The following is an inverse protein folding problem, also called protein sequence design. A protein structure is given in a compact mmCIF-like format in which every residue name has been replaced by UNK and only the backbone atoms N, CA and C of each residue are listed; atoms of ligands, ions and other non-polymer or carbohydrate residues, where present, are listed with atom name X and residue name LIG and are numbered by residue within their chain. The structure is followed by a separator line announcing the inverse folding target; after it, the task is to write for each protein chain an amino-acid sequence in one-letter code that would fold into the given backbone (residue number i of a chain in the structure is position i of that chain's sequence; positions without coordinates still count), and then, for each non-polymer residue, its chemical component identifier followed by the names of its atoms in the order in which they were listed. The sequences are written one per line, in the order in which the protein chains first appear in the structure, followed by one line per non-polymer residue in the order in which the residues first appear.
data_IF_011533477298
#
_entry.id   IF_011533477298
#
_cell.length_a   1.000
_cell.length_b   1.000
_cell.length_c   1.000
_cell.angle_alpha   90.00
_cell.angle_beta   90.00
_cell.angle_gamma   90.00
#
_symmetry.space_group_name_H-M   'P 1'
#
loop_
_entity.id
_entity.type
_entity.pdbx_description
1 polymer ?
#
# COMPACT_ATOMS: atom_id res chain seq x y z
N UNK A 1 -22.48 -4.78 -5.25
CA UNK A 1 -23.11 -5.51 -4.12
C UNK A 1 -23.93 -5.81 -3.94
N UNK A 2 -24.77 -7.13 -3.89
CA UNK A 2 -26.02 -8.22 -4.44
C UNK A 2 -26.56 -7.75 -3.11
N UNK A 3 -27.87 -7.86 -2.74
CA UNK A 3 -28.67 -7.64 -1.70
C UNK A 3 -28.71 -9.10 -1.35
N UNK A 4 -28.70 -9.72 0.19
CA UNK A 4 -28.74 -11.08 0.58
C UNK A 4 -30.75 -11.23 0.18
N UNK A 5 -30.25 -12.88 -0.18
CA UNK A 5 -31.64 -13.55 -0.39
C UNK A 5 -33.08 -13.04 0.26
N UNK A 6 -33.74 -12.47 0.04
CA UNK A 6 -35.02 -11.71 0.67
C UNK A 6 -34.82 -10.32 1.02
N UNK A 7 -33.90 -9.62 0.73
CA UNK A 7 -34.00 -8.22 0.96
C UNK A 7 -33.56 -7.42 -0.14
N UNK A 8 -34.33 -6.25 -0.18
CA UNK A 8 -34.13 -5.16 -1.30
C UNK A 8 -33.19 -4.59 -1.68
N UNK A 9 -32.65 -4.34 0.13
CA UNK A 9 -31.25 -3.05 -0.42
C UNK A 9 -30.20 -4.11 0.11
N UNK A 10 -28.73 -3.53 -0.29
CA UNK A 10 -27.56 -4.74 -0.17
C UNK A 10 -26.99 -4.50 1.51
N UNK A 11 -26.19 -4.90 2.12
CA UNK A 11 -26.23 -3.98 3.38
C UNK A 11 -25.32 -2.93 3.82
N UNK A 12 -25.12 -2.27 2.93
CA UNK A 12 -24.27 -0.82 2.86
C UNK A 12 -25.71 0.17 3.03
N UNK A 13 -26.78 -0.47 2.38
CA UNK A 13 -27.94 0.63 1.81
C UNK A 13 -29.22 -0.04 2.52
N UNK A 14 -30.02 -1.09 3.41
CA UNK A 14 -30.67 -1.50 4.13
C UNK A 14 -30.65 -0.46 5.10
N UNK A 15 -30.62 0.87 5.24
CA UNK A 15 -30.61 1.96 6.34
C UNK A 15 -32.47 1.69 6.54
N UNK A 16 -33.05 1.65 5.91
CA UNK A 16 -34.54 2.35 5.87
C UNK A 16 -36.07 1.26 5.90
N UNK A 17 -35.45 -0.05 6.10
CA UNK A 17 -36.41 -1.39 6.56
C UNK A 17 -37.21 -1.42 7.89
N UNK A 18 -37.88 -0.42 7.78
CA UNK A 18 -38.53 -0.51 9.60
C UNK A 18 -38.97 -1.79 10.17
N UNK A 19 -38.35 -2.59 9.62
CA UNK A 19 -39.29 -4.04 10.18
C UNK A 19 -38.05 -4.51 10.92
N UNK A 20 -36.69 -4.03 11.11
CA UNK A 20 -35.50 -5.56 11.91
C UNK A 20 -34.91 -3.64 13.11
N UNK A 21 -35.62 -3.73 14.00
CA UNK A 21 -34.97 -3.11 15.03
C UNK A 21 -33.21 -2.91 15.25
N UNK A 22 -32.23 -3.26 14.82
CA UNK A 22 -31.07 -3.75 14.79
C UNK A 22 -30.60 -2.41 14.48
N UNK A 23 -30.11 -1.45 15.50
CA UNK A 23 -29.22 -0.09 15.62
C UNK A 23 -28.23 0.05 14.67
N UNK A 24 -27.80 0.66 13.83
CA UNK A 24 -26.23 1.08 13.08
C UNK A 24 -25.98 2.19 14.19
N UNK A 25 -24.86 2.08 14.25
CA UNK A 25 -24.03 3.59 14.60
C UNK A 25 -22.59 3.50 13.94
N UNK A 26 -22.26 3.94 13.64
CA UNK A 26 -20.61 4.58 13.26
C UNK A 26 -19.29 4.08 13.68
N UNK A 27 -18.65 3.27 13.43
CA UNK A 27 -17.52 2.48 14.06
C UNK A 27 -16.49 3.33 14.86
N UNK A 28 -16.64 3.14 16.07
CA UNK A 28 -15.36 3.93 16.99
C UNK A 28 -13.90 4.15 16.24
N UNK A 29 -13.52 3.05 15.62
CA UNK A 29 -12.35 2.84 15.00
C UNK A 29 -11.90 3.40 13.66
N UNK A 30 -12.94 4.04 13.08
CA UNK A 30 -13.37 4.91 11.84
C UNK A 30 -14.60 5.07 11.46
N UNK A 31 -15.04 6.67 11.61
CA UNK A 31 -16.10 6.88 11.27
C UNK A 31 -16.89 6.68 9.77
N UNK A 32 -15.95 5.80 8.69
CA UNK A 32 -16.01 6.12 7.40
C UNK A 32 -16.90 5.15 7.46
N UNK A 33 -17.47 4.27 8.07
CA UNK A 33 -18.20 2.98 8.00
C UNK A 33 -19.33 2.87 9.46
N UNK A 34 -20.48 1.95 8.76
CA UNK A 34 -21.33 1.63 9.69
C UNK A 34 -21.24 0.42 10.56
N UNK A 35 -21.27 0.15 11.46
CA UNK A 35 -21.68 -1.63 11.67
C UNK A 35 -22.81 -1.24 12.93
N UNK A 36 -23.44 -2.52 12.81
CA UNK A 36 -24.55 -2.72 13.74
C UNK A 36 -24.12 -3.32 15.45
N UNK A 37 -24.85 -1.81 16.52
CA UNK A 37 -24.61 -2.15 17.81
C UNK A 37 -24.38 -3.33 18.04
N UNK A 38 -25.24 -4.02 18.70
CA UNK A 38 -25.29 -5.79 18.66
C UNK A 38 -24.30 -6.54 18.41
N UNK A 39 -23.26 -6.28 16.66
CA UNK A 39 -22.22 -6.72 16.30
C UNK A 39 -20.81 -6.39 16.37
N UNK A 40 -20.74 -4.84 17.22
CA UNK A 40 -20.36 -3.81 17.50
C UNK A 40 -18.77 -4.80 17.53
N UNK A 41 -18.53 -5.52 18.99
CA UNK A 41 -17.54 -6.58 19.42
C UNK A 41 -16.89 -7.45 18.54
N UNK A 42 -18.09 -8.34 18.19
CA UNK A 42 -17.20 -9.10 16.69
C UNK A 42 -16.63 -8.13 15.38
N UNK A 43 -17.10 -6.91 15.48
CA UNK A 43 -16.57 -5.53 14.29
C UNK A 43 -14.98 -5.51 14.92
N UNK A 44 -14.61 -5.00 15.83
CA UNK A 44 -13.80 -4.49 16.40
C UNK A 44 -12.50 -5.54 16.45
N UNK A 45 -12.64 -6.34 15.95
CA UNK A 45 -11.95 -7.84 16.03
C UNK A 45 -11.51 -8.46 15.17
N UNK A 46 -12.10 -7.45 13.43
CA UNK A 46 -12.24 -7.75 12.47
C UNK A 46 -11.88 -6.70 11.61
N UNK A 47 -11.88 -5.21 11.98
CA UNK A 47 -12.03 -3.84 11.44
C UNK A 47 -10.58 -3.53 11.65
N UNK A 48 -10.60 -3.43 9.88
CA UNK A 48 -9.06 -2.89 8.97
C UNK A 48 -8.84 -1.89 9.84
N UNK A 49 -9.84 -0.80 9.84
CA UNK A 49 -8.82 0.29 10.97
C UNK A 49 -8.27 0.23 12.13
N UNK A 50 -8.56 -1.06 12.51
CA UNK A 50 -8.24 -1.41 14.30
C UNK A 50 -6.26 -1.36 13.71
N UNK A 51 -5.40 -0.84 14.51
CA UNK A 51 -4.13 -1.07 14.74
C UNK A 51 -3.83 -2.47 14.34
N UNK A 52 -2.94 -3.07 13.66
CA UNK A 52 -2.21 -4.33 13.54
C UNK A 52 -0.78 -4.39 14.09
N UNK A 53 -0.40 -5.17 15.45
CA UNK A 53 1.20 -5.06 15.51
C UNK A 53 1.82 -5.26 14.29
N UNK A 54 2.55 -3.72 14.52
CA UNK A 54 3.17 -4.18 13.14
C UNK A 54 4.92 -5.14 13.17
N UNK A 55 5.23 -5.47 12.44
CA UNK A 55 6.51 -6.79 12.22
C UNK A 55 7.78 -5.85 12.44
N UNK A 56 8.53 -6.70 12.89
CA UNK A 56 9.36 -6.76 13.15
C UNK A 56 10.58 -5.54 12.25
N UNK A 57 10.50 -5.82 10.87
CA UNK A 57 11.21 -5.19 10.08
C UNK A 57 10.25 -4.02 10.05
N UNK A 58 9.23 -3.26 10.62
CA UNK A 58 8.58 -2.14 10.11
C UNK A 58 9.29 -1.08 10.71
N UNK A 59 10.17 -0.44 9.89
CA UNK A 59 10.68 1.13 10.34
C UNK A 59 9.40 2.76 9.39
N UNK A 60 9.41 2.90 10.89
CA UNK A 60 7.98 4.48 10.39
C UNK A 60 8.98 5.31 9.95
N UNK A 61 8.71 5.76 8.62
CA UNK A 61 9.50 6.78 7.92
C UNK A 61 10.74 6.25 7.51
N UNK A 62 11.20 5.19 7.23
CA UNK A 62 12.19 4.75 6.42
C UNK A 62 12.43 5.22 5.52
N UNK A 63 11.69 5.85 4.46
CA UNK A 63 11.72 6.36 3.30
C UNK A 63 11.45 8.18 3.12
N UNK A 64 11.01 8.53 4.39
CA UNK A 64 10.37 9.99 4.53
C UNK A 64 11.46 10.92 4.42
N UNK A 65 12.64 10.68 3.86
CA UNK A 65 13.32 11.78 4.03
C UNK A 65 13.94 12.76 5.01
N UNK A 66 14.96 12.80 4.82
CA UNK A 66 15.42 13.43 6.35
C UNK A 66 14.65 14.96 6.86
N UNK A 67 13.89 14.38 8.19
CA UNK A 67 12.74 15.74 8.16
C UNK A 67 13.49 17.31 8.40
N UNK A 68 15.01 17.07 8.93
CA UNK A 68 16.15 18.14 9.12
C UNK A 68 16.80 18.77 7.75
N UNK A 69 16.28 18.27 6.59
CA UNK A 69 16.50 18.93 5.39
C UNK A 69 16.37 20.29 5.11
N UNK A 70 16.72 21.57 5.31
CA UNK A 70 16.15 22.68 4.88
C UNK A 70 16.37 22.53 3.38
N UNK A 71 14.61 21.95 2.47
CA UNK A 71 15.02 22.01 0.73
C UNK A 71 16.31 22.48 0.23
N UNK A 72 17.01 21.63 -0.10
CA UNK A 72 17.85 22.30 -0.52
C UNK A 72 17.73 22.45 -1.90
N UNK A 73 17.68 23.58 -2.80
CA UNK A 73 16.99 23.89 -3.78
C UNK A 73 17.66 22.75 -4.66
N UNK A 74 16.22 21.94 -5.28
CA UNK A 74 17.04 20.81 -5.90
C UNK A 74 17.88 21.42 -7.20
N UNK A 75 18.68 21.03 -7.12
CA UNK A 75 19.88 21.63 -8.33
C UNK A 75 19.63 20.30 -9.50
N UNK A 76 18.49 21.10 -9.94
CA UNK A 76 17.94 20.30 -11.03
C UNK A 76 18.78 20.79 -12.05
N UNK A 77 19.83 20.03 -12.62
CA UNK A 77 20.52 20.06 -13.98
C UNK A 77 19.89 19.30 -15.20
N UNK A 78 19.96 19.56 -16.50
CA UNK A 78 19.62 19.50 -17.64
C UNK A 78 20.97 18.29 -17.97
N UNK A 79 20.16 17.28 -18.75
CA UNK A 79 20.63 16.08 -19.33
C UNK A 79 22.16 16.67 -20.43
N UNK A 80 21.68 17.47 -20.98
CA UNK A 80 23.16 18.47 -21.84
C UNK A 80 23.84 18.93 -20.98
N UNK A 81 23.96 19.62 -19.58
CA UNK A 81 24.72 20.05 -18.98
C UNK A 81 25.84 19.24 -18.79
N UNK A 82 25.33 17.87 -18.71
CA UNK A 82 26.51 16.69 -18.31
C UNK A 82 27.33 16.20 -19.20
N UNK A 83 28.50 16.06 -18.89
CA UNK A 83 29.58 15.69 -19.50
C UNK A 83 29.14 14.24 -20.49
N UNK A 84 29.63 13.58 -21.60
CA UNK A 84 29.79 12.14 -21.57
C UNK A 84 29.75 11.16 -21.13
N UNK A 85 31.22 11.75 -19.76
CA UNK A 85 31.86 10.34 -19.13
C UNK A 85 30.63 10.57 -17.73
N UNK A 86 29.82 11.61 -17.62
CA UNK A 86 28.82 11.26 -16.16
C UNK A 86 27.50 10.38 -16.62
N UNK A 87 27.45 11.18 -18.14
CA UNK A 87 25.97 10.34 -18.50
C UNK A 87 26.66 8.70 -18.78
N UNK A 88 27.97 8.38 -19.23
CA UNK A 88 28.02 6.94 -19.43
C UNK A 88 28.03 6.21 -17.98
N UNK A 89 28.50 6.90 -17.21
CA UNK A 89 28.71 6.50 -15.62
C UNK A 89 27.71 6.19 -14.93
N UNK A 90 26.31 6.89 -15.65
CA UNK A 90 24.78 6.64 -14.88
C UNK A 90 24.27 5.79 -15.73
N UNK A 91 24.37 5.74 -16.85
CA UNK A 91 23.93 4.41 -17.69
C UNK A 91 24.66 3.08 -17.23
N UNK A 92 26.13 3.10 -17.12
CA UNK A 92 26.47 1.76 -15.96
C UNK A 92 26.04 1.52 -14.76
N UNK A 93 25.57 2.44 -14.13
CA UNK A 93 24.65 2.37 -12.86
C UNK A 93 23.33 1.75 -12.80
N UNK A 94 22.53 2.23 -14.04
CA UNK A 94 21.74 1.61 -14.38
C UNK A 94 20.77 0.29 -14.80
N UNK A 95 22.17 -0.22 -15.62
CA UNK A 95 22.34 -1.22 -15.93
C UNK A 95 22.86 -2.13 -14.58
N UNK A 96 23.96 -1.77 -14.21
CA UNK A 96 24.06 -2.40 -13.22
C UNK A 96 22.56 -2.92 -11.87
N UNK A 97 22.09 -1.92 -11.61
CA UNK A 97 20.63 -2.32 -10.73
C UNK A 97 19.97 -2.93 -11.65
N UNK A 98 19.49 -2.71 -12.99
CA UNK A 98 18.64 -3.60 -13.39
C UNK A 98 19.16 -5.16 -13.58
N UNK A 99 20.44 -5.45 -13.40
CA UNK A 99 21.12 -6.94 -13.60
C UNK A 99 20.69 -7.69 -12.29
N UNK A 100 21.26 -6.34 -11.46
CA UNK A 100 21.12 -6.99 -9.81
C UNK A 100 19.62 -7.50 -9.57
N UNK A 101 18.82 -6.51 -9.42
CA UNK A 101 16.83 -6.60 -9.87
C UNK A 101 17.08 -8.04 -10.38
N UNK A 102 17.37 -8.18 -11.74
CA UNK A 102 16.92 -9.56 -12.68
C UNK A 102 16.86 -10.99 -12.17
N UNK A 103 19.02 -10.98 -11.29
CA UNK A 103 19.14 -11.61 -10.90
C UNK A 103 18.28 -12.22 -9.34
N UNK A 104 17.65 -10.89 -8.49
CA UNK A 104 17.50 -11.51 -7.56
C UNK A 104 16.07 -12.04 -7.79
N UNK A 105 15.10 -11.74 -9.08
CA UNK A 105 13.99 -12.15 -9.24
C UNK A 105 14.29 -13.87 -9.71
N UNK A 106 15.34 -14.12 -10.28
CA UNK A 106 15.42 -15.48 -10.77
C UNK A 106 16.16 -16.63 -9.32
N UNK A 107 16.64 -15.85 -7.94
CA UNK A 107 17.25 -16.48 -7.55
C UNK A 107 15.87 -18.05 -6.89
N UNK A 108 16.61 -18.92 -6.92
CA UNK A 108 15.38 -20.15 -6.69
C UNK A 108 15.14 -20.12 -5.21
N UNK A 109 15.78 -19.29 -4.51
CA UNK A 109 15.17 -19.45 -3.15
C UNK A 109 14.24 -18.99 -2.61
N UNK A 110 14.02 -17.74 -3.40
CA UNK A 110 12.85 -16.63 -3.22
C UNK A 110 11.70 -17.83 -3.06
N UNK A 111 11.01 -17.38 -1.85
CA UNK A 111 9.63 -18.00 -1.60
C UNK A 111 8.75 -17.22 -2.24
N UNK A 112 7.28 -17.62 -3.03
CA UNK A 112 5.86 -17.03 -3.89
C UNK A 112 5.92 -16.03 -3.23
N UNK A 113 5.78 -15.06 -2.26
CA UNK A 113 5.59 -13.71 -1.50
C UNK A 113 6.60 -13.03 -2.07
N UNK A 114 8.16 -12.99 -2.22
CA UNK A 114 9.05 -12.71 -2.59
C UNK A 114 9.01 -12.23 -4.12
N UNK A 115 8.63 -13.15 -4.73
CA UNK A 115 9.04 -13.44 -6.17
C UNK A 115 8.01 -12.34 -6.94
N UNK A 116 6.65 -12.80 -6.03
CA UNK A 116 5.46 -11.68 -6.25
C UNK A 116 5.99 -10.37 -6.32
N UNK A 117 6.37 -9.74 -4.96
CA UNK A 117 6.90 -8.61 -4.70
C UNK A 117 7.98 -8.36 -5.63
N UNK A 118 9.21 -8.97 -5.85
CA UNK A 118 10.32 -8.60 -6.81
C UNK A 118 9.50 -8.53 -8.08
N UNK A 119 8.66 -9.32 -8.31
CA UNK A 119 8.27 -8.98 -10.08
C UNK A 119 7.28 -7.80 -10.29
N UNK A 120 6.97 -7.30 -9.43
CA UNK A 120 6.58 -5.86 -9.34
C UNK A 120 7.57 -4.91 -9.19
N UNK A 121 8.66 -5.27 -8.85
CA UNK A 121 9.47 -3.90 -8.84
C UNK A 121 10.07 -3.69 -9.84
N UNK A 122 10.49 -4.80 -10.74
CA UNK A 122 11.02 -5.44 -11.97
C UNK A 122 10.02 -4.80 -12.99
N UNK A 123 8.83 -5.03 -12.56
CA UNK A 123 7.94 -4.15 -13.63
C UNK A 123 7.91 -3.00 -14.27
N UNK A 124 8.62 -2.09 -12.71
CA UNK A 124 8.62 -0.44 -13.07
C UNK A 124 9.74 -0.16 -13.68
N UNK A 125 10.49 -1.06 -13.45
CA UNK A 125 12.00 -0.88 -14.63
C UNK A 125 11.65 -1.46 -16.43
N UNK A 126 11.29 -2.29 -16.67
CA UNK A 126 10.90 -2.38 -17.65
C UNK A 126 9.80 -2.01 -18.82
N UNK A 127 9.25 -0.86 -18.65
CA UNK A 127 8.52 -0.17 -19.33
C UNK A 127 8.75 1.02 -19.62
#
# INVERSE_FOLDING_TARGET
MVPAQGRHFCGEHSAEEEEHKRKRILCPLDPKHTVYEDQLQKHLKKCNSREKPKPVYFAKDINAGLKNETELPEEQAPISALSKQELDNLIRKLIKASNTLQEALNDPHNGDAAFKHLKQQVCLVNN
#
